data_IF_361329513188
#
_entry.id   IF_361329513188
#
_cell.length_a   1.000
_cell.length_b   1.000
_cell.length_c   1.000
_cell.angle_alpha   90.00
_cell.angle_beta   90.00
_cell.angle_gamma   90.00
#
_symmetry.space_group_name_H-M   'P 1'
#
loop_
_entity.id
_entity.type
_entity.pdbx_description
1 polymer ?
#
# COMPACT_ATOMS: atom_id res chain seq x y z
N UNK A 1 -2.70 23.86 10.16
CA UNK A 1 -4.24 22.72 9.83
C UNK A 1 -3.76 21.34 9.55
N UNK A 2 -3.75 20.40 10.18
CA UNK A 2 -3.26 18.95 10.18
C UNK A 2 -4.22 18.32 9.31
N UNK A 3 -3.29 17.75 8.58
CA UNK A 3 -3.73 17.06 6.97
C UNK A 3 -4.43 15.87 7.64
N UNK A 4 -5.06 15.33 6.52
CA UNK A 4 -6.22 14.13 6.75
C UNK A 4 -6.72 13.13 5.45
N UNK A 5 -6.24 12.04 5.86
CA UNK A 5 -6.61 10.80 4.91
C UNK A 5 -8.10 10.38 4.74
N UNK A 6 -8.46 10.19 3.40
CA UNK A 6 -9.15 9.22 3.15
C UNK A 6 -8.90 8.25 2.27
N UNK A 7 -8.96 7.05 3.26
CA UNK A 7 -9.03 5.67 2.35
C UNK A 7 -9.81 5.31 1.76
N UNK A 8 -10.20 4.98 0.25
CA UNK A 8 -11.02 4.24 -0.41
C UNK A 8 -11.01 2.31 0.21
N UNK A 9 -12.47 2.13 0.44
CA UNK A 9 -12.18 0.75 0.76
C UNK A 9 -12.17 -0.35 -0.68
N UNK A 10 -12.28 0.22 -1.84
CA UNK A 10 -11.12 -0.74 -2.60
C UNK A 10 -9.47 -0.44 -2.53
N UNK A 11 -9.15 0.66 -2.43
CA UNK A 11 -7.73 0.59 -2.06
C UNK A 11 -7.14 -0.10 -0.68
N UNK A 12 -8.28 0.06 0.47
CA UNK A 12 -7.59 -0.60 1.45
C UNK A 12 -7.51 -2.09 0.94
N UNK A 13 -8.56 -2.89 0.76
CA UNK A 13 -9.02 -3.89 0.59
C UNK A 13 -7.59 -5.07 -0.55
N UNK A 14 -7.00 -4.23 -1.59
CA UNK A 14 -6.06 -4.36 -2.13
C UNK A 14 -4.87 -4.38 -1.40
N UNK A 15 -4.87 -3.79 -0.77
CA UNK A 15 -3.00 -3.50 0.31
C UNK A 15 -3.61 -5.02 1.08
N UNK A 16 -4.44 -4.69 1.67
CA UNK A 16 -4.80 -5.69 2.74
C UNK A 16 -4.69 -7.07 1.74
N UNK A 17 -5.34 -7.50 0.71
CA UNK A 17 -5.53 -8.90 0.00
C UNK A 17 -3.83 -9.22 -0.11
N UNK A 18 -3.34 -8.26 -0.84
CA UNK A 18 -1.76 -8.47 -1.03
C UNK A 18 -0.85 -8.64 0.06
N UNK A 19 -1.27 -8.27 0.95
CA UNK A 19 -0.11 -8.56 2.77
C UNK A 19 -0.43 -9.76 2.92
N UNK A 20 -1.89 -9.98 2.62
CA UNK A 20 -2.54 -11.41 3.39
C UNK A 20 -2.13 -12.44 1.98
N UNK A 21 -1.51 -12.80 1.13
CA UNK A 21 -1.41 -13.77 -0.14
C UNK A 21 0.07 -14.09 0.19
N UNK A 22 0.88 -12.95 0.96
CA UNK A 22 2.29 -13.37 0.97
C UNK A 22 2.80 -12.52 2.48
N UNK A 23 2.10 -13.77 2.99
CA UNK A 23 2.34 -13.16 4.61
C UNK A 23 3.86 -13.77 5.27
N UNK A 24 4.76 -14.43 4.24
CA UNK A 24 6.16 -14.72 4.81
C UNK A 24 6.93 -13.85 3.91
N UNK A 25 6.90 -12.57 3.05
CA UNK A 25 7.43 -12.04 2.00
C UNK A 25 7.23 -10.39 1.99
N UNK A 26 8.29 -9.77 2.54
CA UNK A 26 8.07 -8.31 2.11
C UNK A 26 6.65 -7.66 0.95
N UNK A 27 6.02 -6.99 1.75
CA UNK A 27 5.14 -6.65 -0.02
C UNK A 27 5.64 -5.07 0.09
N UNK A 28 5.23 -4.23 -1.27
CA UNK A 28 5.09 -3.11 -1.44
C UNK A 28 4.51 -2.85 -2.77
N UNK A 29 3.60 -1.40 -2.72
CA UNK A 29 2.63 -1.15 -3.67
C UNK A 29 2.90 0.57 -3.51
N UNK A 30 1.94 0.75 -4.83
CA UNK A 30 1.48 2.51 -4.53
C UNK A 30 0.24 3.02 -4.79
N UNK A 31 0.55 4.09 -3.89
CA UNK A 31 -1.30 4.42 -3.86
C UNK A 31 -1.44 5.15 -4.94
N UNK A 32 -2.53 5.40 -5.41
CA UNK A 32 -3.16 6.46 -6.56
C UNK A 32 -4.58 6.78 -6.09
N UNK A 33 -4.30 8.06 -6.60
CA UNK A 33 -5.53 9.23 -5.82
C UNK A 33 -5.40 10.86 -6.55
N UNK A 34 -5.45 11.48 -5.25
CA UNK A 34 -5.73 12.81 -5.24
C UNK A 34 -5.25 13.65 -3.92
N UNK A 35 -4.31 14.76 -4.20
CA UNK A 35 -4.64 15.92 -2.81
C UNK A 35 -5.57 16.96 -2.78
N UNK A 36 -6.25 17.42 -2.32
CA UNK A 36 -6.85 18.62 -2.47
C UNK A 36 -6.90 18.92 -0.94
N UNK A 37 -6.20 20.20 -1.07
CA UNK A 37 -5.36 21.19 -0.37
C UNK A 37 -5.08 20.38 1.06
N UNK A 38 -5.68 20.26 2.01
CA UNK A 38 -4.87 19.66 3.08
C UNK A 38 -5.73 18.11 3.40
N UNK A 39 -6.20 17.56 2.57
CA UNK A 39 -6.89 16.52 2.32
C UNK A 39 -6.24 15.74 1.25
N UNK A 40 -5.86 14.16 1.21
CA UNK A 40 -5.30 12.85 0.59
C UNK A 40 -6.76 12.24 0.80
N UNK A 41 -6.65 11.79 -0.61
CA UNK A 41 -7.98 10.89 -0.94
C UNK A 41 -6.94 9.97 -1.99
N UNK A 42 -7.33 8.34 -0.96
CA UNK A 42 -6.97 6.84 -1.51
C UNK A 42 -7.48 6.48 -2.44
N UNK A 43 -7.96 6.64 -3.75
CA UNK A 43 -8.76 6.14 -4.80
C UNK A 43 -9.09 4.81 -4.48
N UNK A 44 -7.71 4.23 -4.97
CA UNK A 44 -7.25 2.99 -5.46
C UNK A 44 -5.55 2.45 -5.46
N UNK A 45 -5.52 1.11 -5.27
CA UNK A 45 -3.95 0.52 -4.90
C UNK A 45 -3.32 -0.10 -5.40
N UNK A 46 -2.59 -0.29 -5.96
CA UNK A 46 -1.56 -0.98 -6.70
C UNK A 46 -0.20 -1.23 -6.11
N UNK A 47 -0.65 -3.22 -5.97
CA UNK A 47 0.25 -3.84 -5.64
C UNK A 47 1.42 -4.10 -7.02
N UNK A 48 2.66 -4.12 -6.04
CA UNK A 48 3.94 -3.94 -7.12
C UNK A 48 4.60 -4.98 -6.75
N UNK A 49 5.02 -5.72 -5.57
CA UNK A 49 6.54 -6.63 -5.84
C UNK A 49 5.79 -7.24 -4.32
N UNK A 50 6.06 -8.76 -4.10
CA UNK A 50 6.29 -9.53 -2.55
C UNK A 50 7.76 -9.93 -2.59
N UNK A 51 8.64 -9.09 -3.32
CA UNK A 51 10.24 -9.21 -3.34
C UNK A 51 10.47 -7.90 -3.77
N UNK A 52 11.69 -7.57 -3.37
CA UNK A 52 12.38 -6.34 -3.88
C UNK A 52 12.46 -5.84 -5.07
N UNK A 53 11.46 -4.62 -5.28
CA UNK A 53 11.33 -4.07 -6.67
C UNK A 53 12.19 -2.51 -6.83
N UNK A 54 13.71 -3.02 -7.49
CA UNK A 54 14.31 -1.93 -8.22
C UNK A 54 14.55 -2.20 -9.16
N UNK A 55 15.02 -1.03 -10.33
CA UNK A 55 15.70 -0.68 -11.91
C UNK A 55 14.16 -0.88 -12.75
N UNK A 56 14.59 -1.48 -13.93
CA UNK A 56 13.52 -1.03 -14.77
C UNK A 56 12.36 -1.85 -14.66
N UNK A 57 12.15 -2.98 -13.99
CA UNK A 57 10.24 -3.16 -13.77
C UNK A 57 9.37 -1.95 -13.01
N UNK A 58 9.84 -1.35 -12.22
CA UNK A 58 9.50 -0.56 -11.04
C UNK A 58 9.23 1.08 -12.15
N UNK A 59 10.00 1.08 -12.80
CA UNK A 59 9.24 1.87 -14.41
C UNK A 59 8.49 1.84 -15.10
N UNK A 60 8.59 0.83 -15.76
CA UNK A 60 7.59 0.14 -16.34
C UNK A 60 6.21 0.12 -15.75
N UNK A 61 6.14 -0.38 -14.16
CA UNK A 61 5.13 -0.05 -13.89
C UNK A 61 4.48 1.28 -13.83
N UNK A 62 5.13 2.42 -13.38
CA UNK A 62 4.91 3.51 -13.18
C UNK A 62 4.31 3.89 -15.16
N UNK A 63 5.11 3.94 -15.83
CA UNK A 63 4.48 3.87 -17.05
C UNK A 63 3.47 3.33 -17.60
N UNK A 64 3.10 2.11 -17.08
CA UNK A 64 1.67 1.53 -17.46
C UNK A 64 0.63 2.22 -16.78
N UNK A 65 0.88 2.41 -15.35
CA UNK A 65 0.03 3.07 -14.30
C UNK A 65 -0.83 4.73 -15.18
N UNK A 66 0.34 5.19 -15.84
CA UNK A 66 0.09 6.83 -15.99
C UNK A 66 -1.20 5.97 -16.93
N UNK A 67 -0.68 4.74 -17.94
CA UNK A 67 -1.54 4.82 -19.23
C UNK A 67 -2.87 4.57 -18.94
N UNK A 68 -2.92 3.72 -17.72
CA UNK A 68 -4.47 2.63 -17.77
C UNK A 68 -4.94 3.65 -16.26
N UNK A 69 -4.26 4.22 -15.75
CA UNK A 69 -5.01 5.55 -14.69
C UNK A 69 -4.91 6.85 -15.26
N UNK A 70 -5.36 7.57 -16.00
CA UNK A 70 -4.85 8.61 -16.89
C UNK A 70 -5.38 9.97 -15.82
N UNK A 71 -6.44 9.60 -14.93
CA UNK A 71 -7.03 10.52 -13.96
C UNK A 71 -6.68 10.42 -12.66
N UNK A 72 -5.83 9.57 -12.16
CA UNK A 72 -5.21 9.15 -11.18
C UNK A 72 -3.88 9.88 -11.26
N UNK A 73 -3.10 10.48 -9.71
CA UNK A 73 -1.68 10.40 -9.65
C UNK A 73 -1.25 9.28 -8.76
N UNK A 74 -0.04 9.03 -8.89
CA UNK A 74 0.52 8.31 -7.53
C UNK A 74 0.91 9.36 -6.44
N UNK A 75 0.52 9.15 -5.50
CA UNK A 75 0.64 10.25 -4.00
C UNK A 75 1.05 9.64 -3.28
N UNK A 76 1.21 8.47 -3.18
CA UNK A 76 2.43 7.35 -2.45
C UNK A 76 2.56 6.24 -2.99
N UNK A 77 3.08 5.72 -1.47
CA UNK A 77 3.86 4.12 -1.33
C UNK A 77 2.80 3.37 -0.35
N UNK A 78 3.38 1.88 -0.16
CA UNK A 78 2.69 1.22 1.07
C UNK A 78 3.89 0.13 0.96
N UNK A 79 4.33 -0.48 2.19
CA UNK A 79 5.62 -1.29 2.79
C UNK A 79 4.86 -2.03 3.66
N UNK A 80 5.12 -3.66 3.23
CA UNK A 80 5.09 -4.42 4.86
C UNK A 80 6.26 -4.94 4.34
N UNK A 81 6.88 -5.32 5.77
CA UNK A 81 8.44 -5.88 6.07
C UNK A 81 7.90 -6.76 6.80
N UNK A 82 8.40 -7.66 6.61
CA UNK A 82 8.60 -9.02 7.84
C UNK A 82 9.14 -8.41 8.93
N UNK A 83 8.84 -8.64 10.22
CA UNK A 83 9.11 -8.39 11.68
C UNK A 83 10.31 -8.22 12.07
N UNK A 84 10.86 -9.42 11.48
CA UNK A 84 12.59 -9.35 11.60
C UNK A 84 13.80 -8.67 11.14
N UNK A 85 12.78 -7.65 9.80
CA UNK A 85 13.86 -6.93 9.48
C UNK A 85 13.36 -5.11 10.29
N UNK A 86 12.47 -5.22 11.10
CA UNK A 86 12.16 -3.89 11.84
C UNK A 86 12.88 -4.14 13.36
N UNK A 87 13.98 -3.51 13.46
CA UNK A 87 14.62 -3.43 14.66
C UNK A 87 13.69 -2.39 15.88
N UNK A 88 12.93 -1.57 15.69
CA UNK A 88 12.69 -0.57 15.83
C UNK A 88 11.52 -0.52 15.77
N UNK A 89 9.90 -0.67 16.14
CA UNK A 89 8.83 -0.06 16.29
C UNK A 89 8.24 1.44 15.47
N UNK A 90 8.22 1.24 13.96
CA UNK A 90 7.90 2.65 13.32
C UNK A 90 9.23 3.16 12.44
N UNK A 91 10.22 2.64 12.22
CA UNK A 91 11.50 2.51 11.56
C UNK A 91 10.64 2.49 10.02
N UNK A 92 10.76 3.73 9.24
CA UNK A 92 10.85 3.62 7.90
C UNK A 92 11.78 3.03 6.71
N UNK A 93 11.49 2.16 5.69
CA UNK A 93 12.68 1.83 5.22
C UNK A 93 13.47 3.15 4.36
N UNK A 94 14.86 2.99 4.08
CA UNK A 94 15.53 3.63 3.22
C UNK A 94 14.76 3.59 1.77
N UNK A 95 14.42 2.59 1.63
CA UNK A 95 13.45 2.36 0.02
C UNK A 95 11.71 3.32 0.09
N UNK A 96 11.56 3.37 1.33
CA UNK A 96 10.00 4.10 1.03
C UNK A 96 10.71 5.43 1.48
N UNK A 97 11.27 6.06 2.04
CA UNK A 97 12.22 7.30 1.71
C UNK A 97 12.37 7.83 0.58
N UNK A 98 13.06 6.70 -0.03
CA UNK A 98 13.81 7.41 -1.67
C UNK A 98 12.49 7.54 -2.61
N UNK A 99 11.77 6.54 -2.38
CA UNK A 99 10.34 6.47 -3.64
C UNK A 99 9.13 7.29 -3.03
N UNK A 100 8.98 7.90 -1.87
CA UNK A 100 8.59 8.73 -1.61
C UNK A 100 8.93 9.93 -1.86
N UNK A 101 10.19 10.40 -1.52
CA UNK A 101 10.92 11.31 -2.33
C UNK A 101 10.85 11.88 -3.76
N UNK A 102 10.58 10.64 -4.32
CA UNK A 102 10.57 10.72 -5.92
C UNK A 102 9.51 11.44 -6.37
N UNK A 103 7.86 10.72 -5.62
CA UNK A 103 6.63 10.85 -5.59
C UNK A 103 6.45 12.40 -5.45
N UNK A 104 7.07 12.56 -4.14
CA UNK A 104 6.56 14.21 -3.92
C UNK A 104 7.30 15.17 -4.87
N UNK A 105 8.44 15.00 -5.25
CA UNK A 105 9.53 15.72 -6.24
C UNK A 105 8.42 15.95 -7.72
N UNK A 106 7.67 14.55 -8.51
CA UNK A 106 6.87 14.98 -9.35
C UNK A 106 5.56 15.19 -9.10
N UNK A 107 5.58 15.53 -8.02
CA UNK A 107 3.89 15.92 -7.60
C UNK A 107 3.66 17.37 -7.05
N UNK A 108 4.78 18.03 -6.75
CA UNK A 108 5.33 19.22 -5.99
C UNK A 108 4.51 19.47 -4.76
N UNK A 109 4.02 17.82 -4.12
CA UNK A 109 3.59 17.90 -2.81
C UNK A 109 4.12 17.00 -2.09
N UNK A 110 3.97 17.14 -1.02
CA UNK A 110 4.61 16.26 -0.13
C UNK A 110 3.52 14.59 -0.01
N UNK A 111 4.05 13.52 -0.05
CA UNK A 111 3.80 12.08 0.01
C UNK A 111 3.47 11.44 0.63
N UNK A 112 2.67 10.40 0.54
CA UNK A 112 1.72 9.63 1.34
C UNK A 112 2.93 8.43 1.97
N UNK A 113 2.79 7.78 3.07
CA UNK A 113 3.37 6.58 3.47
C UNK A 113 2.64 5.50 4.25
N UNK A 114 2.84 4.71 3.63
CA UNK A 114 1.17 3.56 3.96
C UNK A 114 2.19 2.24 4.79
N UNK A 115 2.65 2.48 5.92
CA UNK A 115 3.46 1.15 6.92
C UNK A 115 2.51 0.21 7.29
N UNK A 116 2.45 -0.96 6.68
CA UNK A 116 1.55 -2.11 7.26
C UNK A 116 2.34 -3.30 8.27
N UNK A 117 2.34 -3.49 9.38
CA UNK A 117 2.91 -4.32 10.16
C UNK A 117 1.65 -5.00 10.67
N UNK A 118 2.24 -6.77 10.99
CA UNK A 118 1.40 -7.38 12.21
C UNK A 118 1.97 -7.84 13.41
N UNK A 119 1.21 -7.70 14.18
CA UNK A 119 1.92 -8.11 15.63
C UNK A 119 1.76 -9.22 15.38
N UNK A 120 3.33 -10.01 15.71
CA UNK A 120 3.58 -11.55 15.55
C UNK A 120 3.22 -11.97 16.74
N UNK A 121 1.56 -12.73 16.74
CA UNK A 121 1.23 -13.34 17.95
C UNK A 121 1.56 -14.72 18.26
N UNK A 122 3.31 -15.20 17.37
CA UNK A 122 3.72 -16.11 17.91
C UNK A 122 3.15 -17.69 17.70
N UNK A 123 1.56 -17.40 17.11
CA UNK A 123 0.79 -18.53 16.37
C UNK A 123 0.67 -18.90 14.83
N UNK A 124 2.57 -19.92 14.62
CA UNK A 124 2.13 -19.68 13.17
C UNK A 124 0.50 -20.81 12.58
N UNK A 125 -0.08 -19.96 11.44
CA UNK A 125 -1.48 -20.79 11.14
C UNK A 125 -2.27 -20.48 11.44
N UNK A 126 -2.71 -19.10 12.21
CA UNK A 126 -3.89 -18.35 12.05
C UNK A 126 -4.28 -17.52 11.35
N UNK A 127 -5.50 -16.88 11.12
CA UNK A 127 -5.41 -15.93 10.01
C UNK A 127 -5.62 -14.82 10.52
N UNK A 128 -4.79 -13.70 10.24
CA UNK A 128 -4.68 -12.29 10.81
C UNK A 128 -6.36 -12.00 10.98
N UNK A 129 -6.48 -11.67 12.58
CA UNK A 129 -7.57 -11.13 12.90
C UNK A 129 -7.23 -9.72 13.41
N UNK A 130 -8.17 -8.74 12.94
CA UNK A 130 -8.52 -7.37 12.71
C UNK A 130 -7.12 -6.71 13.57
N UNK A 131 -7.24 -7.25 15.22
CA UNK A 131 -6.27 -6.73 15.80
C UNK A 131 -5.05 -7.15 15.52
N UNK A 132 -4.41 -7.42 14.88
CA UNK A 132 -3.34 -8.24 14.33
C UNK A 132 -2.97 -7.42 13.40
N UNK A 133 -3.16 -7.01 12.61
CA UNK A 133 -2.75 -5.99 11.14
C UNK A 133 -3.22 -3.96 12.16
N UNK A 134 -2.29 -3.72 11.94
CA UNK A 134 -1.88 -2.18 11.99
C UNK A 134 -1.36 -1.38 10.42
N UNK A 135 -2.11 -0.20 10.60
CA UNK A 135 -1.83 0.90 9.33
C UNK A 135 -1.41 2.02 10.09
N UNK A 136 -0.13 2.39 9.69
CA UNK A 136 0.46 3.71 10.17
C UNK A 136 0.65 4.70 8.97
N UNK A 137 0.30 5.59 9.29
CA UNK A 137 0.11 6.45 7.94
C UNK A 137 0.99 7.48 8.09
N UNK A 138 1.68 7.94 7.30
CA UNK A 138 2.71 9.23 6.96
C UNK A 138 2.74 10.31 6.49
N UNK A 139 3.18 11.48 6.19
CA UNK A 139 3.35 12.52 5.32
C UNK A 139 4.77 12.68 5.38
N UNK A 140 5.71 12.34 3.91
CA UNK A 140 7.42 12.89 3.70
C UNK A 140 7.06 14.13 3.63
N UNK A 141 7.71 15.32 4.47
CA UNK A 141 7.25 16.94 4.35
C UNK A 141 8.60 17.38 3.13
N UNK A 142 8.68 18.44 3.27
CA UNK A 142 9.36 19.14 2.04
C UNK A 142 11.22 18.98 2.73
N UNK A 143 10.93 19.19 4.10
CA UNK A 143 12.55 18.42 5.09
C UNK A 143 12.61 16.91 4.79
N UNK A 144 11.90 16.23 3.90
CA UNK A 144 12.18 15.01 4.27
C UNK A 144 12.38 14.11 5.26
N UNK A 145 11.38 14.62 6.16
CA UNK A 145 10.77 14.16 7.40
C UNK A 145 9.49 13.19 7.47
N UNK A 146 9.28 12.16 7.97
CA UNK A 146 8.11 11.78 7.97
C UNK A 146 7.18 12.09 9.15
N UNK A 147 6.30 12.89 8.97
CA UNK A 147 5.35 12.96 9.99
C UNK A 147 4.43 11.87 9.75
N UNK A 148 3.74 11.58 11.36
CA UNK A 148 2.85 10.46 11.36
C UNK A 148 1.56 11.46 11.56
N UNK A 149 0.58 11.28 11.09
CA UNK A 149 -0.98 11.02 10.64
C UNK A 149 -1.65 10.44 11.72
N UNK A 150 -2.57 10.61 12.87
CA UNK A 150 -3.14 10.41 13.42
C UNK A 150 -4.66 9.78 12.71
N UNK A 151 -4.78 9.06 11.91
CA UNK A 151 -6.81 8.99 11.20
C UNK A 151 -7.02 8.11 11.82
N UNK A 152 -7.95 8.03 12.96
CA UNK A 152 -8.66 7.14 13.84
C UNK A 152 -9.77 6.61 13.29
N UNK A 153 -9.96 6.66 11.62
CA UNK A 153 -11.27 6.29 11.33
C UNK A 153 -10.62 4.88 10.49
N UNK A 154 -10.60 3.83 10.64
CA UNK A 154 -11.77 2.59 9.91
C UNK A 154 -12.48 2.56 10.11
N UNK A 155 -13.01 1.99 9.05
CA UNK A 155 -14.67 1.65 9.02
C UNK A 155 -14.67 0.54 8.72
N UNK A 156 -16.23 0.04 9.96
CA UNK A 156 -16.44 -1.03 10.22
C UNK A 156 -16.66 -1.56 8.75
N UNK A 157 -17.26 -1.28 7.53
CA UNK A 157 -17.65 -1.39 6.30
C UNK A 157 -16.48 -1.71 5.13
N UNK A 158 -15.38 -1.08 5.32
CA UNK A 158 -14.25 -1.56 4.81
C UNK A 158 -13.37 -2.69 5.23
N UNK A 159 -13.64 -3.24 6.54
CA UNK A 159 -12.86 -4.43 7.31
C UNK A 159 -14.12 -5.45 6.50
N UNK A 160 -15.08 -5.62 6.74
CA UNK A 160 -16.17 -5.96 6.86
C UNK A 160 -15.90 -6.69 5.16
N UNK A 161 -15.65 -5.78 4.14
CA UNK A 161 -15.73 -5.71 2.52
C UNK A 161 -14.67 -6.69 2.72
N UNK A 162 -13.42 -6.56 2.93
CA UNK A 162 -11.92 -7.43 3.13
C UNK A 162 -12.21 -8.78 3.74
N UNK A 163 -12.96 -8.91 4.85
CA UNK A 163 -13.65 -10.37 5.33
C UNK A 163 -13.98 -11.14 4.30
N UNK A 164 -14.82 -10.34 3.66
CA UNK A 164 -16.04 -11.01 2.70
C UNK A 164 -14.73 -11.77 1.40
N UNK A 165 -13.94 -11.40 1.48
CA UNK A 165 -12.74 -11.42 -0.19
C UNK A 165 -12.21 -12.80 0.83
N UNK A 166 -11.56 -12.34 1.90
CA UNK A 166 -11.02 -13.48 3.03
C UNK A 166 -11.95 -14.92 2.49
N UNK A 167 -12.88 -14.99 3.45
CA UNK A 167 -14.06 -16.11 3.63
C UNK A 167 -14.24 -16.70 2.15
N UNK A 168 -13.93 -15.90 1.18
CA UNK A 168 -14.10 -16.63 -0.40
C UNK A 168 -12.55 -16.80 -1.03
N UNK A 169 -11.31 -16.48 -0.19
CA UNK A 169 -10.15 -17.22 -0.39
C UNK A 169 -10.05 -16.42 -1.83
N UNK A 170 -10.29 -14.83 -1.81
CA UNK A 170 -10.12 -13.95 -2.90
C UNK A 170 -8.61 -13.31 -2.98
N UNK A 171 -8.04 -13.66 -1.98
CA UNK A 171 -6.68 -12.89 -1.54
C UNK A 171 -5.82 -13.91 -2.52
N UNK A 172 -6.24 -15.02 -3.05
CA UNK A 172 -4.82 -15.46 -4.03
C UNK A 172 -5.32 -14.74 -5.55
N UNK A 173 -5.93 -14.40 -5.50
CA UNK A 173 -6.48 -13.64 -6.62
C UNK A 173 -5.62 -12.57 -6.65
N UNK A 174 -5.25 -11.78 -5.62
CA UNK A 174 -4.63 -10.97 -6.19
C UNK A 174 -3.01 -11.34 -6.73
N UNK A 175 -2.85 -10.24 -7.51
CA UNK A 175 -2.03 -9.79 -8.63
C UNK A 175 -1.10 -9.10 -8.37
N UNK A 176 0.53 -9.01 -8.43
CA UNK A 176 1.13 -7.78 -8.46
C UNK A 176 2.35 -7.62 -9.83
N UNK A 177 2.67 -6.82 -9.59
CA UNK A 177 3.11 -6.22 -10.83
C UNK A 177 4.63 -6.99 -11.24
N UNK A 178 4.86 -7.78 -10.52
CA UNK A 178 6.09 -8.92 -10.64
C UNK A 178 5.40 -10.01 -10.70
N UNK A 179 4.11 -10.61 -10.45
CA UNK A 179 4.06 -11.71 -10.94
C UNK A 179 2.76 -11.57 -12.70
N UNK A 180 2.73 -9.82 -12.51
CA UNK A 180 2.13 -9.79 -14.31
C UNK A 180 3.44 -9.83 -15.22
N UNK A 181 4.53 -9.60 -14.60
CA UNK A 181 5.85 -9.15 -15.69
C UNK A 181 6.29 -10.76 -16.09
N UNK A 182 6.00 -11.29 -15.12
CA UNK A 182 6.24 -13.11 -15.65
C UNK A 182 4.92 -13.84 -16.41
N UNK A 183 3.80 -13.37 -16.09
CA UNK A 183 2.69 -13.93 -16.85
C UNK A 183 1.76 -12.42 -17.41
N UNK A 184 2.36 -12.28 -18.19
CA UNK A 184 1.43 -10.58 -18.72
C UNK A 184 -0.49 -10.81 -19.02
N UNK A 185 -0.67 -12.00 -18.98
CA UNK A 185 -1.87 -12.95 -18.62
C UNK A 185 -3.01 -12.30 -17.54
N UNK A 186 -2.12 -11.85 -16.54
CA UNK A 186 -2.59 -12.03 -15.27
C UNK A 186 -3.23 -9.79 -14.76
N UNK A 187 -4.06 -9.84 -14.51
CA UNK A 187 -4.60 -8.47 -14.35
C UNK A 187 -3.68 -7.96 -13.25
N UNK A 188 -2.81 -7.38 -13.28
CA UNK A 188 -2.35 -6.27 -12.20
C UNK A 188 -3.16 -5.17 -11.57
N UNK A 189 -3.97 -4.82 -12.21
CA UNK A 189 -4.91 -3.85 -11.64
C UNK A 189 -5.77 -4.63 -10.74
N UNK A 190 -6.23 -5.58 -10.79
CA UNK A 190 -7.39 -6.20 -9.76
C UNK A 190 -8.14 -5.84 -9.76
N UNK A 191 -8.90 -5.70 -11.01
CA UNK A 191 -10.31 -5.35 -11.28
C UNK A 191 -11.65 -5.80 -10.61
N UNK A 192 -11.65 -6.54 -10.02
CA UNK A 192 -12.19 -7.52 -9.55
C UNK A 192 -12.89 -6.94 -7.64
N UNK A 193 -11.46 -6.69 -7.48
CA UNK A 193 -11.59 -5.73 -5.83
C UNK A 193 -12.41 -4.22 -6.43
N UNK A 194 -13.83 -4.15 -6.23
CA UNK A 194 -14.52 -2.72 -6.16
C UNK A 194 -14.87 -2.15 -4.81
#
# INVERSE_FOLDING_TARGET
>A
MDASIELNAKAYCKIMLHCLKHLTSDCYGLLLGKKEKNKYIVNDAIPLSHDKIFGPPFKIAISMIKNYFPNEKIIGFYENLIVNQMKEEGAVSNQAHYICEIIGKNNKFESLFFQIYSKDSGEKGKPFLKDEIFFKEFILNDENIFSFVDNKKETNEEFQQMKDYCIHNRQQDIIDFDEHLENPNLDWRNTFVN
#
